data_IF_306256222306
#
_entry.id   IF_306256222306
#
_cell.length_a   1.000
_cell.length_b   1.000
_cell.length_c   1.000
_cell.angle_alpha   90.00
_cell.angle_beta   90.00
_cell.angle_gamma   90.00
#
_symmetry.space_group_name_H-M   'P 1'
#
loop_
_entity.id
_entity.type
_entity.pdbx_description
1 polymer ?
#
# COMPACT_ATOMS: atom_id res chain seq x y z
N UNK A 1 56.50 44.51 35.58
CA UNK A 1 55.50 44.74 33.81
C UNK A 1 55.99 44.44 33.40
N UNK A 2 55.56 42.72 33.53
CA UNK A 2 55.38 41.59 32.34
C UNK A 2 54.50 40.45 32.49
N UNK A 3 53.60 40.09 31.66
CA UNK A 3 53.04 38.86 31.16
C UNK A 3 51.39 39.27 30.98
N UNK A 4 50.64 39.86 30.09
CA UNK A 4 49.31 39.61 29.64
C UNK A 4 49.86 39.95 28.38
N UNK A 5 50.00 39.17 27.29
CA UNK A 5 50.13 39.11 25.62
C UNK A 5 49.78 38.09 24.47
N UNK A 6 49.97 36.89 25.94
CA UNK A 6 49.73 35.69 25.22
C UNK A 6 48.19 34.62 25.32
N UNK A 7 47.10 35.28 24.75
CA UNK A 7 46.30 34.27 24.55
C UNK A 7 44.97 34.36 23.89
N UNK A 8 44.96 35.74 22.99
CA UNK A 8 44.24 35.61 22.15
C UNK A 8 44.30 35.02 20.44
N UNK A 9 45.15 34.37 20.27
CA UNK A 9 45.61 34.47 18.75
C UNK A 9 44.83 33.10 18.36
N UNK A 10 44.60 31.94 19.67
CA UNK A 10 44.36 30.52 19.56
C UNK A 10 42.48 30.42 18.96
N UNK A 11 41.39 31.36 19.34
CA UNK A 11 40.25 31.10 19.57
C UNK A 11 39.93 31.83 18.26
N UNK A 12 40.61 32.22 17.00
CA UNK A 12 40.31 32.73 15.88
C UNK A 12 40.36 31.15 14.67
N UNK A 13 41.29 30.27 14.81
CA UNK A 13 41.32 29.28 14.02
C UNK A 13 40.21 27.90 14.31
N UNK A 14 39.70 28.03 15.33
CA UNK A 14 38.90 26.81 15.44
C UNK A 14 37.20 26.91 15.03
N UNK A 15 37.09 28.44 14.60
CA UNK A 15 35.48 28.71 14.28
C UNK A 15 35.85 28.80 12.25
N UNK A 16 36.84 28.10 12.14
CA UNK A 16 36.77 28.21 10.37
C UNK A 16 37.00 26.49 10.44
N UNK A 17 36.31 25.86 10.91
CA UNK A 17 35.96 23.96 10.70
C UNK A 17 34.49 24.31 10.08
N UNK A 18 34.14 25.07 9.02
CA UNK A 18 33.69 24.57 7.56
C UNK A 18 32.92 23.23 7.97
N UNK A 19 31.76 23.26 8.27
CA UNK A 19 30.60 22.38 8.23
C UNK A 19 30.96 21.43 6.55
N UNK A 20 31.79 20.71 6.33
CA UNK A 20 31.70 20.46 4.68
C UNK A 20 30.30 19.42 4.95
N UNK A 21 29.46 20.44 4.48
CA UNK A 21 28.09 19.49 4.35
C UNK A 21 28.56 18.95 2.53
N UNK A 22 28.55 17.49 2.83
CA UNK A 22 28.99 16.57 1.75
C UNK A 22 27.64 16.33 0.58
N UNK A 23 27.35 17.59 -0.34
CA UNK A 23 26.82 17.36 -1.21
C UNK A 23 27.03 15.91 -1.70
N UNK A 24 25.92 15.03 -1.94
CA UNK A 24 25.66 14.14 -2.50
C UNK A 24 25.92 13.94 -3.84
N UNK A 25 27.08 13.28 -4.31
CA UNK A 25 27.87 13.61 -5.59
C UNK A 25 26.47 12.50 -6.62
N UNK A 26 26.38 13.65 -7.81
CA UNK A 26 25.18 13.07 -8.73
C UNK A 26 26.27 11.35 -9.25
N UNK A 27 24.92 10.34 -9.61
CA UNK A 27 24.90 9.32 -10.07
C UNK A 27 24.60 9.00 -11.54
N UNK A 28 25.17 8.28 -12.55
CA UNK A 28 24.30 8.23 -13.41
C UNK A 28 23.45 6.89 -13.75
N UNK A 29 22.26 6.90 -13.69
CA UNK A 29 21.04 6.08 -13.70
C UNK A 29 20.94 5.57 -14.85
N UNK A 30 20.81 4.53 -15.53
CA UNK A 30 20.29 3.98 -16.34
C UNK A 30 18.85 3.04 -16.59
N UNK A 31 17.68 3.59 -17.03
CA UNK A 31 16.99 2.58 -17.37
C UNK A 31 17.24 1.68 -18.60
N UNK A 32 17.01 0.19 -18.22
CA UNK A 32 16.99 -0.53 -19.41
C UNK A 32 15.25 -1.21 -19.80
N UNK A 33 15.20 -1.46 -21.32
CA UNK A 33 13.39 -2.10 -21.24
C UNK A 33 13.59 -2.34 -22.32
N UNK A 34 12.53 -3.70 -22.36
CA UNK A 34 12.21 -4.42 -23.43
C UNK A 34 10.90 -4.88 -23.23
N UNK A 35 10.37 -5.80 -24.00
CA UNK A 35 8.83 -6.76 -24.08
C UNK A 35 8.63 -7.43 -22.99
N UNK A 36 9.53 -7.73 -22.30
CA UNK A 36 9.27 -8.87 -20.83
C UNK A 36 10.20 -8.31 -19.61
N UNK A 37 10.82 -6.60 -19.57
CA UNK A 37 11.73 -6.24 -18.23
C UNK A 37 12.17 -5.20 -18.66
N UNK A 38 11.95 -4.33 -17.45
CA UNK A 38 12.40 -2.67 -16.76
C UNK A 38 13.29 -3.45 -16.15
N UNK A 39 14.48 -2.73 -16.32
CA UNK A 39 15.28 -2.66 -15.49
C UNK A 39 16.25 -1.27 -15.10
N UNK A 40 16.14 -1.14 -13.42
CA UNK A 40 16.87 0.38 -13.10
C UNK A 40 18.61 -0.33 -12.63
N UNK A 41 19.27 0.26 -13.42
CA UNK A 41 20.91 -0.47 -13.24
C UNK A 41 21.36 1.15 -12.63
N UNK A 42 22.04 1.15 -11.11
CA UNK A 42 23.07 2.00 -11.20
C UNK A 42 24.35 1.36 -10.90
N UNK A 43 25.72 2.16 -11.48
CA UNK A 43 27.22 1.41 -11.31
C UNK A 43 27.46 2.00 -10.06
N UNK A 44 28.97 1.20 -9.66
CA UNK A 44 29.78 1.32 -8.85
C UNK A 44 29.93 3.23 -8.31
N UNK A 45 28.98 3.40 -7.33
CA UNK A 45 29.37 4.60 -6.74
C UNK A 45 29.40 4.90 -5.13
N UNK A 46 29.39 3.96 -4.37
CA UNK A 46 29.04 4.25 -3.19
C UNK A 46 27.75 3.54 -2.55
N UNK A 47 26.83 4.40 -2.10
CA UNK A 47 25.57 4.43 -1.33
C UNK A 47 24.69 4.93 -2.36
N UNK A 48 23.44 4.83 -2.47
CA UNK A 48 22.36 6.09 -3.60
C UNK A 48 21.21 6.04 -2.46
N UNK A 49 20.38 7.14 -2.41
CA UNK A 49 18.67 7.07 -2.12
C UNK A 49 17.85 6.46 -3.62
N UNK A 50 17.04 5.78 -3.81
CA UNK A 50 16.25 5.78 -4.48
C UNK A 50 14.51 6.01 -3.95
N UNK A 51 14.86 6.45 -2.45
CA UNK A 51 13.81 7.17 -2.05
C UNK A 51 12.58 8.00 -2.05
N UNK A 52 11.23 7.44 -2.99
CA UNK A 52 10.43 8.14 -3.83
C UNK A 52 10.39 7.98 -5.22
N UNK A 53 11.77 7.26 -5.57
CA UNK A 53 11.44 6.95 -6.90
C UNK A 53 10.61 6.37 -7.53
N UNK A 54 9.91 6.29 -8.78
CA UNK A 54 8.65 5.68 -9.58
C UNK A 54 8.78 6.03 -10.63
N UNK A 55 7.95 5.41 -11.48
CA UNK A 55 7.04 5.52 -12.93
C UNK A 55 6.21 6.20 -12.92
N UNK A 56 5.56 6.47 -14.31
CA UNK A 56 4.47 6.66 -15.07
C UNK A 56 4.64 6.16 -16.21
N UNK A 57 3.56 5.63 -17.35
CA UNK A 57 3.12 5.70 -18.63
C UNK A 57 1.52 5.82 -18.57
N UNK A 58 1.55 6.07 -20.01
CA UNK A 58 0.04 6.53 -20.48
C UNK A 58 -0.36 5.14 -21.14
N UNK A 59 -1.39 4.65 -20.69
CA UNK A 59 -2.19 3.17 -21.05
C UNK A 59 -2.77 3.08 -22.15
N UNK A 60 -3.85 4.56 -22.02
CA UNK A 60 -4.84 4.53 -22.53
C UNK A 60 -5.09 6.16 -22.81
N UNK A 61 -5.58 6.90 -23.85
CA UNK A 61 -5.78 8.19 -24.08
C UNK A 61 -6.07 9.11 -22.99
N UNK A 62 -6.28 8.31 -22.02
CA UNK A 62 -7.17 9.12 -20.55
C UNK A 62 -6.44 8.55 -19.54
N UNK A 63 -5.42 7.61 -19.66
CA UNK A 63 -5.35 6.79 -18.22
C UNK A 63 -3.46 6.61 -18.29
N UNK A 64 -3.76 7.02 -16.79
CA UNK A 64 -1.96 7.75 -16.59
C UNK A 64 -1.96 6.02 -15.53
N UNK A 65 -0.97 5.24 -15.94
CA UNK A 65 -0.18 4.41 -14.66
C UNK A 65 0.63 5.31 -13.34
N UNK A 66 0.50 5.22 -12.76
CA UNK A 66 1.29 5.59 -11.73
C UNK A 66 1.46 4.08 -10.48
N UNK A 67 3.15 4.26 -10.45
CA UNK A 67 4.07 3.56 -9.63
C UNK A 67 5.35 3.57 -8.84
N UNK A 68 5.08 3.67 -7.19
CA UNK A 68 6.28 4.20 -6.84
C UNK A 68 7.66 2.61 -6.67
N UNK A 69 8.68 2.92 -6.53
CA UNK A 69 9.78 1.84 -6.75
C UNK A 69 9.67 0.58 -5.54
N UNK A 70 9.51 1.74 -4.59
CA UNK A 70 9.00 1.46 -2.80
C UNK A 70 7.44 0.06 -2.66
N UNK A 71 6.73 0.34 -3.63
CA UNK A 71 5.61 -0.28 -3.67
C UNK A 71 5.35 -1.61 -4.23
N UNK A 72 6.91 -2.24 -4.57
CA UNK A 72 7.32 -3.33 -5.53
C UNK A 72 7.41 -4.14 -3.44
N UNK A 73 6.37 -5.47 -3.49
CA UNK A 73 7.34 -6.08 -2.79
C UNK A 73 8.52 -7.40 -2.65
N UNK A 74 9.22 -6.76 -3.56
CA UNK A 74 10.48 -7.49 -4.06
C UNK A 74 11.48 -6.13 -3.61
N UNK A 75 11.31 -5.18 -3.40
CA UNK A 75 11.83 -4.02 -3.08
C UNK A 75 11.71 -3.43 -1.56
N UNK A 76 11.07 -4.17 -0.63
CA UNK A 76 10.56 -4.24 0.51
C UNK A 76 12.29 -4.36 1.78
N UNK A 77 12.85 -3.07 1.06
CA UNK A 77 14.26 -2.76 1.89
C UNK A 77 14.58 -1.29 1.86
N UNK A 78 15.23 -0.43 2.48
CA UNK A 78 15.88 0.55 2.96
C UNK A 78 16.21 0.96 1.43
N UNK A 79 15.11 1.53 0.51
CA UNK A 79 15.34 2.34 -0.62
C UNK A 79 16.08 4.01 -0.48
N UNK A 80 16.68 4.27 0.64
CA UNK A 80 17.63 5.41 1.52
C UNK A 80 19.28 5.30 1.18
N UNK A 81 19.33 3.81 1.07
CA UNK A 81 20.82 3.76 1.71
C UNK A 81 21.31 2.06 0.75
N UNK A 82 21.09 2.31 -0.45
CA UNK A 82 21.34 0.88 -1.45
C UNK A 82 22.59 1.19 -1.63
N UNK A 83 23.34 -0.07 -1.37
CA UNK A 83 24.69 -0.26 -2.27
C UNK A 83 24.45 -0.65 -3.68
N UNK A 84 25.76 0.31 -3.74
CA UNK A 84 25.87 0.24 -6.03
C UNK A 84 27.45 -0.96 -5.92
N UNK A 85 27.72 -1.51 -7.11
CA UNK A 85 26.22 -1.19 -7.98
C UNK A 85 24.81 -2.09 -7.81
N UNK A 86 24.19 -2.15 -8.34
CA UNK A 86 22.31 -2.44 -8.02
C UNK A 86 21.69 -2.50 -9.47
N UNK A 87 21.19 -3.93 -9.59
CA UNK A 87 20.06 -3.78 -10.65
C UNK A 87 18.70 -3.97 -9.69
N UNK A 88 17.79 -2.94 -10.44
CA UNK A 88 16.26 -3.39 -9.57
C UNK A 88 15.27 -3.49 -10.89
N UNK A 89 14.67 -4.99 -10.92
CA UNK A 89 14.32 -5.53 -12.17
C UNK A 89 12.53 -5.75 -12.36
N UNK A 90 12.13 -4.98 -12.69
CA UNK A 90 11.17 -5.85 -13.49
C UNK A 90 10.76 -6.88 -14.12
N UNK A 91 10.14 -7.53 -13.85
CA UNK A 91 9.98 -9.01 -15.04
C UNK A 91 8.60 -9.31 -15.30
N UNK A 92 8.08 -9.43 -16.72
CA UNK A 92 6.98 -10.51 -16.62
C UNK A 92 6.88 -11.15 -16.36
N UNK A 93 6.11 -12.66 -15.71
CA UNK A 93 5.63 -13.51 -15.13
C UNK A 93 5.70 -14.85 -16.12
N UNK A 94 6.67 -15.54 -15.67
CA UNK A 94 6.82 -16.74 -16.75
C UNK A 94 7.91 -15.87 -18.34
N UNK A 95 8.23 -15.72 -18.01
CA UNK A 95 9.24 -14.92 -19.28
C UNK A 95 10.74 -15.55 -18.65
N UNK A 96 11.34 -15.70 -19.56
CA UNK A 96 12.98 -15.90 -19.11
C UNK A 96 13.98 -15.29 -20.12
N UNK A 97 13.82 -13.94 -19.72
CA UNK A 97 14.67 -12.88 -20.14
C UNK A 97 15.93 -12.94 -19.38
N UNK A 98 17.09 -13.07 -20.03
CA UNK A 98 18.70 -12.81 -19.34
C UNK A 98 18.49 -11.48 -18.64
N UNK A 99 19.69 -11.62 -17.40
CA UNK A 99 19.77 -10.09 -17.17
C UNK A 99 20.73 -9.42 -18.32
N UNK A 100 20.44 -8.19 -18.31
CA UNK A 100 21.17 -7.11 -18.69
C UNK A 100 23.06 -7.24 -18.81
N UNK A 101 23.82 -7.64 -19.54
CA UNK A 101 25.20 -7.96 -19.26
C UNK A 101 26.13 -6.78 -18.25
N UNK A 102 25.26 -5.60 -18.10
CA UNK A 102 25.89 -4.51 -17.02
C UNK A 102 25.42 -4.80 -15.40
N UNK A 103 24.36 -5.98 -15.16
CA UNK A 103 23.45 -6.16 -14.20
C UNK A 103 24.44 -7.09 -13.33
N UNK A 104 25.12 -7.27 -12.34
CA UNK A 104 25.78 -8.06 -11.56
C UNK A 104 24.70 -8.93 -10.71
N UNK A 105 24.60 -10.32 -10.91
CA UNK A 105 23.69 -10.91 -10.27
C UNK A 105 23.90 -10.76 -9.15
N UNK A 106 24.77 -10.89 -8.36
CA UNK A 106 24.28 -10.58 -6.88
C UNK A 106 24.36 -9.43 -6.04
N UNK A 107 23.65 -8.34 -7.47
CA UNK A 107 23.05 -7.43 -6.98
C UNK A 107 22.12 -7.09 -7.00
N UNK A 108 21.14 -7.62 -7.97
CA UNK A 108 19.95 -8.17 -8.25
C UNK A 108 18.85 -8.43 -7.62
N UNK A 109 17.64 -7.73 -7.36
CA UNK A 109 16.86 -7.87 -6.79
C UNK A 109 15.20 -7.67 -8.03
N UNK A 110 14.29 -8.93 -7.97
CA UNK A 110 13.21 -9.09 -9.50
C UNK A 110 12.43 -9.13 -8.54
N UNK A 111 11.19 -8.41 -8.69
CA UNK A 111 9.93 -8.17 -9.44
C UNK A 111 8.58 -8.89 -9.95
N UNK A 112 8.57 -10.10 -10.06
CA UNK A 112 7.80 -10.81 -10.70
C UNK A 112 6.20 -10.00 -11.10
N UNK A 113 5.84 -9.78 -12.52
CA UNK A 113 4.63 -8.99 -12.59
C UNK A 113 3.78 -9.88 -13.53
N UNK A 114 2.18 -9.31 -13.03
CA UNK A 114 1.24 -10.45 -14.21
C UNK A 114 1.08 -9.65 -15.13
N UNK A 115 0.71 -9.75 -16.90
CA UNK A 115 0.65 -9.20 -17.87
C UNK A 115 0.16 -7.77 -17.69
N UNK A 116 -1.15 -7.68 -17.00
CA UNK A 116 -1.83 -6.46 -16.21
C UNK A 116 -0.87 -5.13 -15.71
N UNK A 117 0.20 -5.60 -15.09
CA UNK A 117 0.96 -4.56 -14.33
C UNK A 117 2.71 -4.26 -15.58
N UNK A 118 2.40 -4.85 -16.35
CA UNK A 118 3.23 -4.48 -17.19
C UNK A 118 3.33 -3.07 -18.61
N UNK A 119 3.19 -1.95 -17.84
CA UNK A 119 2.82 -0.64 -18.19
C UNK A 119 4.33 -0.12 -19.42
N UNK A 120 5.26 -0.73 -19.49
CA UNK A 120 6.19 -0.25 -20.31
C UNK A 120 5.99 -0.58 -21.21
N UNK A 121 5.11 -2.19 -21.62
CA UNK A 121 5.11 -2.68 -22.96
C UNK A 121 3.49 -3.13 -22.97
N UNK A 122 2.98 -2.87 -24.36
CA UNK A 122 1.30 -3.22 -24.54
C UNK A 122 1.30 -4.55 -25.16
N UNK A 123 1.00 -5.82 -24.67
CA UNK A 123 1.36 -7.45 -25.16
C UNK A 123 0.34 -7.13 -26.30
N UNK A 124 -1.07 -6.38 -26.59
CA UNK A 124 -2.11 -6.44 -27.00
C UNK A 124 -1.65 -6.11 -28.43
N UNK A 125 -1.35 -4.82 -28.30
CA UNK A 125 -0.88 -4.63 -29.56
C UNK A 125 0.94 -4.33 -30.04
N UNK A 126 1.56 -4.84 -29.21
CA UNK A 126 3.11 -5.21 -29.47
C UNK A 126 3.85 -4.10 -29.46
N UNK A 127 3.51 -2.96 -29.02
CA UNK A 127 4.11 -2.04 -28.73
C UNK A 127 4.79 -1.36 -27.45
N UNK A 128 5.76 -0.88 -27.64
CA UNK A 128 6.92 -0.70 -26.32
C UNK A 128 5.66 0.76 -26.14
N UNK A 129 5.58 1.29 -24.61
CA UNK A 129 5.07 2.56 -24.27
C UNK A 129 6.26 3.82 -23.99
N UNK A 130 6.34 4.86 -23.58
CA UNK A 130 6.73 5.76 -23.39
C UNK A 130 7.01 5.54 -21.37
N UNK A 131 7.93 5.98 -21.02
CA UNK A 131 7.89 5.54 -19.13
C UNK A 131 8.47 6.81 -18.86
N UNK A 132 7.93 7.69 -18.11
CA UNK A 132 8.51 8.71 -17.09
C UNK A 132 9.10 8.23 -16.01
N UNK A 133 10.42 8.55 -15.85
CA UNK A 133 11.09 8.19 -14.47
C UNK A 133 10.50 9.40 -13.03
N UNK A 134 10.41 9.14 -11.98
CA UNK A 134 9.67 10.31 -11.69
C UNK A 134 10.64 10.03 -10.15
N UNK A 135 10.29 11.15 -9.21
CA UNK A 135 10.98 11.49 -7.87
C UNK A 135 9.85 12.00 -7.32
N UNK A 136 9.22 11.81 -6.02
CA UNK A 136 8.65 12.29 -5.30
C UNK A 136 7.44 12.52 -6.25
N UNK A 137 7.12 12.63 -7.47
CA UNK A 137 6.05 12.91 -8.52
C UNK A 137 6.34 13.70 -9.59
N UNK A 138 8.03 14.07 -9.35
CA UNK A 138 8.74 15.43 -9.91
C UNK A 138 9.10 14.31 -10.98
N UNK A 139 8.89 14.71 -12.37
CA UNK A 139 9.76 14.36 -13.47
C UNK A 139 10.93 14.37 -13.47
N UNK A 140 11.60 13.16 -13.86
CA UNK A 140 13.14 13.09 -14.26
C UNK A 140 13.80 12.78 -14.93
N UNK A 141 13.31 11.93 -15.72
CA UNK A 141 13.20 11.81 -17.42
C UNK A 141 12.22 10.92 -18.11
N UNK A 142 11.88 11.29 -19.39
CA UNK A 142 11.47 10.29 -20.29
C UNK A 142 11.70 9.73 -21.00
N UNK A 143 11.32 8.04 -20.74
CA UNK A 143 12.61 7.19 -21.51
C UNK A 143 10.87 7.10 -23.13
N UNK A 144 11.46 7.51 -24.28
CA UNK A 144 10.34 7.29 -25.34
C UNK A 144 10.20 6.07 -25.78
N UNK A 145 9.07 5.60 -25.93
CA UNK A 145 8.70 4.19 -26.45
C UNK A 145 9.54 4.03 -27.97
N UNK A 146 9.99 2.41 -27.76
CA UNK A 146 11.09 2.22 -28.63
C UNK A 146 12.38 2.00 -28.51
N UNK A 147 12.81 3.30 -27.27
CA UNK A 147 13.79 3.48 -27.09
C UNK A 147 14.65 2.06 -25.87
N UNK A 148 15.41 1.38 -25.87
CA UNK A 148 15.30 0.31 -24.90
C UNK A 148 16.44 0.70 -23.81
N UNK A 149 17.26 1.88 -23.86
CA UNK A 149 17.88 2.30 -22.87
C UNK A 149 18.28 4.25 -22.94
N UNK A 150 17.32 4.35 -21.34
CA UNK A 150 17.60 5.83 -21.34
C UNK A 150 18.77 6.10 -20.15
N UNK A 151 19.39 6.99 -20.23
CA UNK A 151 20.78 7.22 -19.07
C UNK A 151 20.16 8.91 -18.76
N UNK A 152 20.66 9.20 -17.53
CA UNK A 152 20.57 10.42 -16.65
C UNK A 152 21.12 10.49 -15.49
N UNK A 153 21.62 11.96 -15.14
CA UNK A 153 22.46 12.14 -13.80
C UNK A 153 21.51 12.38 -12.54
N UNK A 154 21.53 11.45 -11.81
CA UNK A 154 20.55 11.37 -10.83
C UNK A 154 21.02 12.33 -9.57
N UNK A 155 20.52 13.36 -8.77
CA UNK A 155 21.16 13.31 -7.49
C UNK A 155 19.97 13.22 -6.55
N UNK A 156 20.62 12.35 -5.65
CA UNK A 156 19.79 11.76 -4.67
C UNK A 156 18.97 13.09 -3.58
N UNK A 157 17.52 12.98 -3.43
CA UNK A 157 17.22 14.31 -2.72
C UNK A 157 18.22 14.21 -1.29
N UNK A 158 18.42 14.91 -0.95
CA UNK A 158 19.50 15.21 1.11
C UNK A 158 18.44 14.61 1.77
N UNK A 159 18.97 13.31 2.27
CA UNK A 159 18.10 12.79 3.60
C UNK A 159 18.05 13.86 4.46
N UNK A 160 16.13 13.77 4.01
CA UNK A 160 15.71 14.42 5.46
C UNK A 160 15.45 14.18 7.06
N UNK A 161 16.50 15.13 7.20
CA UNK A 161 16.75 14.20 8.87
C UNK A 161 15.64 13.44 9.56
N UNK A 162 16.32 12.49 9.93
CA UNK A 162 15.28 11.66 10.99
C UNK A 162 14.51 12.45 11.80
N UNK A 163 13.12 13.07 11.73
CA UNK A 163 12.30 13.44 12.53
C UNK A 163 12.10 12.96 13.94
N UNK A 164 12.91 13.77 14.79
CA UNK A 164 13.32 13.24 16.41
C UNK A 164 11.41 12.52 16.59
N UNK A 165 11.21 11.60 16.85
CA UNK A 165 9.91 10.91 17.43
C UNK A 165 9.83 11.29 18.55
N UNK A 166 8.46 12.24 19.11
CA UNK A 166 8.36 12.64 20.14
C UNK A 166 7.80 11.84 20.82
N UNK A 167 8.12 10.98 21.60
CA UNK A 167 7.50 9.57 22.53
C UNK A 167 6.50 10.68 23.33
N UNK A 168 5.18 10.33 22.97
CA UNK A 168 4.30 10.83 23.80
C UNK A 168 4.26 10.60 25.31
N UNK A 169 4.08 11.80 26.25
CA UNK A 169 3.46 11.64 27.40
C UNK A 169 2.04 10.79 27.48
N UNK A 170 2.00 9.57 27.72
CA UNK A 170 0.29 9.76 27.86
C UNK A 170 0.11 10.07 29.37
N UNK A 171 -0.84 10.66 29.50
CA UNK A 171 -1.51 11.10 30.81
C UNK A 171 -2.93 10.28 31.03
N UNK A 172 -3.34 8.94 31.97
CA UNK A 172 -4.06 8.38 32.17
C UNK A 172 -5.05 9.02 32.56
N UNK A 173 -5.95 9.67 31.75
CA UNK A 173 -7.62 9.55 32.41
C UNK A 173 -8.57 8.31 31.81
N UNK A 174 -8.66 8.60 33.48
CA UNK A 174 -9.95 7.58 33.58
C UNK A 174 -10.93 8.05 33.12
N UNK A 175 -11.63 7.26 32.41
CA UNK A 175 -13.18 7.75 31.57
C UNK A 175 -13.85 6.63 32.74
N UNK A 176 -14.78 7.84 32.76
CA UNK A 176 -16.55 7.80 33.21
C UNK A 176 -17.29 6.41 32.56
N UNK A 177 -17.96 5.83 33.03
CA UNK A 177 -18.75 5.04 32.23
C UNK A 177 -20.40 5.33 32.13
N UNK A 178 -20.68 5.98 31.11
CA UNK A 178 -21.64 6.13 30.07
C UNK A 178 -22.70 5.70 30.33
N UNK A 179 -24.04 5.70 30.73
CA UNK A 179 -25.00 4.61 30.65
C UNK A 179 -25.56 4.44 29.13
N UNK A 180 -25.84 3.46 28.72
CA UNK A 180 -26.23 2.29 27.80
C UNK A 180 -28.17 2.81 27.50
N UNK A 181 -28.40 3.17 26.78
CA UNK A 181 -29.99 3.45 26.58
C UNK A 181 -30.23 2.09 25.79
N UNK A 182 -31.41 1.67 25.56
CA UNK A 182 -31.46 0.34 24.81
C UNK A 182 -31.88 1.04 23.41
N UNK A 183 -31.93 -0.20 22.61
CA UNK A 183 -32.30 0.29 21.27
C UNK A 183 -33.37 -0.18 20.97
N UNK A 184 -34.04 1.54 20.03
CA UNK A 184 -34.92 1.98 19.33
C UNK A 184 -35.43 1.03 18.95
N UNK A 185 -36.68 -0.17 18.52
CA UNK A 185 -36.87 -0.75 17.54
C UNK A 185 -37.05 0.21 15.85
N UNK A 186 -36.27 -0.17 15.26
CA UNK A 186 -36.54 0.53 13.86
C UNK A 186 -36.45 -1.21 12.93
N UNK A 187 -37.41 -1.14 11.87
CA UNK A 187 -38.02 -1.55 10.38
C UNK A 187 -36.58 -2.56 9.89
N UNK A 188 -36.53 -3.54 9.96
CA UNK A 188 -36.06 -4.78 9.33
C UNK A 188 -35.04 -4.63 8.23
N UNK A 189 -34.07 -3.66 7.87
CA UNK A 189 -33.05 -3.29 6.69
C UNK A 189 -31.68 -4.24 7.06
N UNK A 190 -30.90 -4.61 6.02
CA UNK A 190 -29.79 -5.60 6.50
C UNK A 190 -28.98 -4.53 7.03
N UNK A 191 -28.96 -3.27 6.33
CA UNK A 191 -27.67 -1.93 6.86
C UNK A 191 -28.85 -0.58 6.60
N UNK A 192 -28.13 0.13 7.25
CA UNK A 192 -28.47 1.29 7.14
C UNK A 192 -27.95 2.31 5.96
N UNK A 193 -26.75 1.51 5.42
CA UNK A 193 -26.03 1.99 4.48
C UNK A 193 -26.58 2.15 3.05
N UNK A 194 -26.73 3.28 1.80
CA UNK A 194 -26.83 2.63 0.80
C UNK A 194 -26.17 2.74 -0.63
N UNK A 195 -26.98 3.35 -1.91
CA UNK A 195 -25.60 3.36 -2.69
C UNK A 195 -24.29 2.29 -3.07
N UNK A 196 -24.86 1.28 -3.09
CA UNK A 196 -23.83 0.08 -2.98
C UNK A 196 -23.32 -0.02 -4.22
N UNK A 197 -22.01 0.34 -4.37
CA UNK A 197 -21.24 -0.55 -5.83
C UNK A 197 -20.19 -1.50 -6.15
N UNK A 198 -20.32 -2.52 -6.96
CA UNK A 198 -19.17 -3.29 -7.00
C UNK A 198 -18.01 -3.08 -7.73
N UNK A 199 -17.28 -3.72 -7.12
CA UNK A 199 -15.51 -3.11 -7.37
C UNK A 199 -14.99 -4.85 -6.74
N UNK A 200 -13.56 -5.24 -7.49
CA UNK A 200 -12.80 -6.06 -7.78
C UNK A 200 -12.93 -6.96 -9.23
N UNK A 201 -12.17 -7.95 -9.13
CA UNK A 201 -11.57 -9.11 -10.23
C UNK A 201 -12.87 -9.17 -10.72
N UNK A 202 -13.05 -9.29 -12.43
CA UNK A 202 -13.88 -9.67 -13.17
C UNK A 202 -15.32 -9.22 -12.90
N UNK A 203 -15.08 -7.68 -12.33
CA UNK A 203 -16.66 -7.09 -12.74
C UNK A 203 -17.47 -7.44 -11.20
N UNK A 204 -16.39 -7.77 -9.93
CA UNK A 204 -16.61 -7.89 -8.47
C UNK A 204 -17.32 -8.88 -8.34
N UNK A 205 -17.85 -9.91 -9.04
CA UNK A 205 -18.44 -11.03 -8.34
C UNK A 205 -20.09 -10.35 -8.81
N UNK A 206 -20.49 -11.43 -7.60
CA UNK A 206 -22.38 -11.62 -7.65
C UNK A 206 -22.50 -10.86 -6.26
N UNK A 207 -23.46 -9.42 -6.19
CA UNK A 207 -23.87 -9.18 -4.91
C UNK A 207 -25.80 -9.31 -5.25
N UNK A 208 -26.19 -9.71 -3.87
CA UNK A 208 -27.47 -9.40 -3.91
C UNK A 208 -27.71 -8.77 -2.52
N UNK A 209 -28.31 -7.63 -2.52
CA UNK A 209 -28.94 -6.70 -0.90
C UNK A 209 -30.45 -6.63 -1.12
N UNK A 210 -30.68 -7.54 0.09
CA UNK A 210 -32.19 -7.62 0.37
C UNK A 210 -32.46 -7.06 1.91
N UNK A 211 -33.73 -7.11 2.24
CA UNK A 211 -33.69 -6.09 3.58
C UNK A 211 -33.24 -7.02 4.84
N UNK A 212 -32.72 -8.32 4.63
CA UNK A 212 -31.95 -8.83 5.87
C UNK A 212 -30.85 -9.18 5.68
N UNK A 213 -30.22 -9.48 4.98
CA UNK A 213 -28.75 -9.82 4.64
C UNK A 213 -28.47 -8.99 2.98
N UNK A 214 -26.88 -8.99 3.05
CA UNK A 214 -26.09 -8.75 1.53
C UNK A 214 -25.30 -10.12 1.34
N UNK A 215 -25.78 -11.11 0.24
CA UNK A 215 -24.64 -11.97 0.35
C UNK A 215 -23.64 -11.69 -1.30
N UNK A 216 -22.51 -12.03 -0.65
CA UNK A 216 -21.50 -11.88 -2.04
C UNK A 216 -21.22 -13.31 -2.57
N UNK A 217 -20.83 -13.38 -3.66
CA UNK A 217 -19.95 -14.33 -4.51
C UNK A 217 -19.45 -14.02 -5.08
N UNK A 218 -17.94 -14.45 -5.54
CA UNK A 218 -16.74 -14.11 -6.44
C UNK A 218 -16.02 -15.95 -6.88
N UNK A 219 -15.52 -16.03 -8.06
CA UNK A 219 -15.04 -16.79 -8.50
C UNK A 219 -13.61 -17.81 -7.86
N UNK A 220 -12.83 -19.03 -7.56
CA UNK A 220 -12.06 -19.16 -7.08
C UNK A 220 -10.46 -18.61 -7.52
N UNK A 221 -9.80 -17.58 -6.52
CA UNK A 221 -8.48 -16.66 -6.56
C UNK A 221 -9.12 -15.32 -7.37
N UNK A 222 -10.65 -15.29 -6.65
CA UNK A 222 -10.48 -13.71 -7.41
C UNK A 222 -11.27 -12.94 -6.31
N UNK A 223 -11.20 -11.69 -6.09
CA UNK A 223 -11.48 -10.74 -5.22
C UNK A 223 -12.98 -10.22 -5.52
N UNK A 224 -14.00 -9.82 -4.49
CA UNK A 224 -14.92 -8.89 -5.04
C UNK A 224 -14.98 -7.79 -3.84
N UNK A 225 -15.79 -7.02 -3.90
CA UNK A 225 -15.80 -5.52 -3.01
C UNK A 225 -17.54 -5.30 -3.45
N UNK A 226 -17.61 -4.87 -2.18
CA UNK A 226 -19.22 -3.96 -2.30
C UNK A 226 -18.97 -2.98 -1.40
N UNK A 227 -19.19 -1.68 -2.29
CA UNK A 227 -18.61 -0.51 -1.12
C UNK A 227 -20.18 0.50 -1.54
N UNK A 228 -20.28 1.08 -0.08
CA UNK A 228 -21.53 2.08 -0.13
C UNK A 228 -21.02 3.35 -0.23
N UNK A 229 -22.25 4.18 -0.41
CA UNK A 229 -22.08 5.30 -0.96
C UNK A 229 -21.78 6.24 -0.16
N UNK A 230 -21.03 5.90 1.33
CA UNK A 230 -20.59 6.81 2.25
C UNK A 230 -18.83 7.62 2.81
N UNK A 231 -18.65 8.00 3.01
CA UNK A 231 -17.62 8.97 3.15
C UNK A 231 -17.26 9.55 4.24
N UNK A 232 -16.57 9.19 5.74
CA UNK A 232 -16.44 9.71 6.78
C UNK A 232 -14.91 9.43 7.31
N UNK A 233 -15.00 10.44 8.02
CA UNK A 233 -13.37 10.30 9.02
C UNK A 233 -13.27 9.79 10.46
N UNK A 234 -15.01 9.83 10.84
CA UNK A 234 -14.90 9.20 12.59
C UNK A 234 -16.44 8.33 11.87
N UNK A 235 -16.54 7.03 12.72
CA UNK A 235 -17.49 6.69 12.04
C UNK A 235 -16.72 4.62 12.89
N UNK A 236 -17.96 4.28 13.46
CA UNK A 236 -18.20 2.85 14.18
C UNK A 236 -18.46 2.09 12.52
N UNK A 237 -17.97 1.10 12.29
CA UNK A 237 -18.65 0.35 11.60
C UNK A 237 -18.70 -1.11 11.85
N UNK A 238 -19.77 -1.55 11.72
CA UNK A 238 -19.72 -3.05 12.20
C UNK A 238 -20.74 -3.93 11.28
N UNK A 239 -20.50 -5.33 11.18
CA UNK A 239 -21.61 -5.99 10.53
C UNK A 239 -20.92 -7.95 11.14
N UNK A 240 -22.29 -8.47 10.88
CA UNK A 240 -21.74 -9.92 11.20
C UNK A 240 -21.64 -10.62 10.14
N UNK A 241 -21.01 -11.80 9.55
CA UNK A 241 -21.44 -12.42 8.74
C UNK A 241 -20.54 -13.84 8.89
N UNK A 242 -21.13 -14.51 7.86
CA UNK A 242 -20.62 -16.29 7.87
C UNK A 242 -20.24 -16.67 5.88
N UNK A 243 -19.03 -17.43 6.18
CA UNK A 243 -18.50 -17.55 4.82
C UNK A 243 -19.43 -19.47 4.90
N UNK A 244 -20.22 -18.92 3.48
CA UNK A 244 -21.49 -20.10 3.14
C UNK A 244 -20.47 -20.92 2.24
N UNK A 245 -19.80 -20.43 1.28
CA UNK A 245 -19.20 -21.44 0.15
C UNK A 245 -17.76 -20.69 0.37
N UNK A 246 -17.12 -22.14 -0.09
CA UNK A 246 -15.13 -22.23 -0.48
C UNK A 246 -15.15 -22.17 -1.86
N UNK A 247 -14.41 -21.92 -2.52
CA UNK A 247 -14.13 -22.66 -4.02
C UNK A 247 -12.61 -22.71 -4.13
N UNK A 248 -11.69 -22.98 -3.02
CA UNK A 248 -10.42 -22.65 -2.51
C UNK A 248 -9.64 -22.76 -1.37
N UNK A 249 -8.96 -23.68 -0.37
CA UNK A 249 -8.48 -23.12 0.45
C UNK A 249 -8.08 -21.95 1.34
N UNK A 250 -8.00 -20.98 0.26
CA UNK A 250 -7.98 -19.65 0.93
C UNK A 250 -9.23 -19.07 1.10
N UNK A 251 -10.35 -19.55 1.01
CA UNK A 251 -11.72 -18.48 0.66
C UNK A 251 -12.04 -17.22 2.25
N UNK A 252 -11.71 -15.85 1.79
CA UNK A 252 -11.82 -15.61 2.95
C UNK A 252 -13.44 -14.23 2.94
N UNK A 253 -13.43 -13.63 3.81
CA UNK A 253 -14.71 -12.48 3.84
C UNK A 253 -14.14 -11.66 5.21
N UNK A 254 -14.76 -10.36 4.82
CA UNK A 254 -14.48 -9.22 5.99
C UNK A 254 -14.93 -7.94 5.35
N UNK A 255 -14.54 -6.78 6.02
CA UNK A 255 -14.94 -5.49 5.88
C UNK A 255 -13.56 -4.55 5.19
N UNK A 256 -14.17 -3.46 4.58
CA UNK A 256 -13.40 -2.66 4.16
C UNK A 256 -13.72 -1.46 4.79
N UNK A 257 -12.84 -0.73 5.10
CA UNK A 257 -13.08 0.52 5.71
C UNK A 257 -11.84 1.75 5.69
N UNK A 258 -12.14 2.95 5.58
CA UNK A 258 -11.37 4.26 5.48
C UNK A 258 -10.59 4.25 3.82
N UNK A 259 -11.55 3.53 2.74
CA UNK A 259 -11.41 2.92 1.52
C UNK A 259 -11.91 4.22 0.45
N UNK A 260 -11.03 4.68 -0.51
CA UNK A 260 -11.19 5.21 -2.22
C UNK A 260 -12.55 4.50 -2.19
N UNK A 261 -13.26 5.07 -3.04
CA UNK A 261 -14.35 4.11 -4.28
C UNK A 261 -13.81 2.99 -4.54
N UNK A 262 -12.52 3.08 -5.75
CA UNK A 262 -12.18 1.86 -5.74
C UNK A 262 -11.13 1.45 -5.39
N UNK A 263 -11.56 -0.10 -4.25
CA UNK A 263 -10.49 -0.66 -3.10
C UNK A 263 -9.11 -0.37 -3.55
N UNK A 264 -9.15 -0.61 -4.59
CA UNK A 264 -7.79 -1.50 -5.19
C UNK A 264 -7.01 -0.12 -5.09
N UNK A 265 -7.62 1.17 -5.46
CA UNK A 265 -6.31 2.09 -5.31
C UNK A 265 -6.01 2.95 -4.43
N UNK A 266 -6.77 2.27 -2.92
CA UNK A 266 -6.59 2.79 -2.08
C UNK A 266 -7.31 2.15 -0.44
N UNK A 267 -6.84 0.82 0.39
CA UNK A 267 -8.25 0.89 1.45
C UNK A 267 -7.28 0.56 2.81
N UNK A 268 -8.08 0.10 3.96
CA UNK A 268 -8.04 -0.98 4.47
C UNK A 268 -8.91 -1.83 4.45
N UNK A 269 -8.13 -3.15 4.64
CA UNK A 269 -9.13 -4.16 5.11
C UNK A 269 -9.40 -5.09 5.92
N UNK A 270 -10.02 -5.97 6.81
CA UNK A 270 -9.81 -6.90 7.85
C UNK A 270 -11.13 -7.86 7.15
N UNK A 271 -10.15 -9.17 6.91
CA UNK A 271 -10.43 -10.14 6.01
C UNK A 271 -10.21 -12.14 7.43
N UNK A 272 -11.21 -12.56 7.72
CA UNK A 272 -10.55 -14.33 8.31
C UNK A 272 -10.70 -14.75 6.75
N UNK A 273 -9.68 -15.66 7.06
CA UNK A 273 -9.29 -16.97 6.03
C UNK A 273 -9.95 -18.38 6.36
N UNK A 274 -10.78 -19.03 5.81
CA UNK A 274 -10.41 -20.94 6.50
C UNK A 274 -9.05 -21.17 6.17
N UNK A 275 -7.79 -20.54 5.83
CA UNK A 275 -6.52 -20.97 5.97
C UNK A 275 -6.24 -20.98 7.54
N UNK A 276 -6.93 -20.32 8.13
CA UNK A 276 -6.60 -20.54 9.23
C UNK A 276 -5.74 -18.80 9.99
N UNK A 277 -6.50 -17.88 9.34
CA UNK A 277 -5.80 -16.64 9.55
C UNK A 277 -6.57 -15.61 9.61
N UNK A 278 -6.61 -14.42 10.11
CA UNK A 278 -6.86 -13.21 10.18
C UNK A 278 -5.97 -12.15 9.25
N UNK A 279 -5.97 -11.22 8.65
CA UNK A 279 -5.00 -10.52 7.95
C UNK A 279 -6.20 -9.22 7.99
N UNK A 280 -5.05 -8.11 7.89
CA UNK A 280 -5.53 -6.61 8.04
C UNK A 280 -4.19 -6.25 6.97
N UNK A 281 -4.56 -5.77 6.13
CA UNK A 281 -4.10 -5.74 4.57
C UNK A 281 -4.74 -4.20 4.23
N UNK A 282 -3.71 -3.62 4.12
CA UNK A 282 -3.86 -2.18 3.22
C UNK A 282 -3.27 -1.98 1.42
N UNK A 283 -4.30 -1.68 0.71
CA UNK A 283 -4.10 -1.28 -0.65
C UNK A 283 -3.77 0.22 -0.47
N UNK A 284 -1.97 0.65 -0.94
CA UNK A 284 -1.31 1.34 -1.42
C UNK A 284 -1.60 2.52 -2.47
N UNK A 285 -1.68 1.41 -3.60
CA UNK A 285 -1.97 2.00 -4.88
C UNK A 285 -2.31 0.39 -6.10
N UNK A 286 -3.01 0.59 -7.19
CA UNK A 286 -3.62 -0.28 -7.70
C UNK A 286 -3.06 -1.57 -7.16
N UNK A 287 -3.91 -2.66 -6.56
CA UNK A 287 -3.50 -4.13 -7.01
C UNK A 287 -2.37 -4.26 -6.30
N UNK A 288 -1.90 -3.40 -4.88
CA UNK A 288 -0.47 -3.53 -4.27
C UNK A 288 -0.96 -3.82 -2.60
N UNK A 289 -1.01 -4.96 -2.42
CA UNK A 289 -1.97 -5.37 -0.95
C UNK A 289 -0.89 -5.35 -0.13
N UNK A 290 -0.13 -3.85 0.78
CA UNK A 290 0.58 -4.35 1.99
C UNK A 290 -0.12 -5.24 3.25
N UNK A 291 0.42 -5.88 3.88
CA UNK A 291 0.24 -7.22 4.56
C UNK A 291 0.05 -6.26 6.17
N UNK A 292 -0.27 -5.52 6.37
CA UNK A 292 -0.38 -4.56 7.60
C UNK A 292 -0.30 -5.92 8.70
N UNK A 293 -0.82 -6.87 9.03
CA UNK A 293 -0.98 -7.49 10.20
C UNK A 293 -1.63 -9.08 9.81
N UNK A 294 -1.02 -9.94 10.51
CA UNK A 294 -1.51 -11.12 10.18
C UNK A 294 -1.61 -12.14 11.83
N UNK A 295 -2.84 -12.64 12.06
CA UNK A 295 -2.96 -13.35 13.63
C UNK A 295 -3.50 -15.22 12.90
N UNK A 296 -2.93 -15.97 13.43
CA UNK A 296 -2.99 -17.23 13.04
C UNK A 296 -4.38 -17.26 13.82
N UNK A 297 -5.30 -17.54 13.55
CA UNK A 297 -6.53 -18.23 14.29
C UNK A 297 -7.66 -19.09 13.20
N UNK A 298 -8.03 -19.96 13.86
CA UNK A 298 -8.82 -21.02 13.17
C UNK A 298 -10.06 -20.73 12.77
N UNK A 299 -10.31 -20.60 11.54
CA UNK A 299 -11.40 -19.88 11.21
C UNK A 299 -12.64 -21.05 10.04
N UNK A 300 -13.70 -21.48 10.40
CA UNK A 300 -14.97 -22.13 10.44
C UNK A 300 -15.65 -21.54 9.42
N UNK A 301 -16.08 -22.41 8.07
CA UNK A 301 -17.20 -21.66 7.32
C UNK A 301 -18.18 -22.05 8.66
N UNK A 302 -19.37 -21.63 7.57
CA UNK A 302 -20.83 -22.03 8.38
C UNK A 302 -20.79 -21.21 9.81
N UNK A 303 -19.81 -20.56 10.12
CA UNK A 303 -19.69 -20.20 11.58
C UNK A 303 -19.57 -18.42 11.72
N UNK A 304 -20.61 -17.93 12.47
CA UNK A 304 -21.10 -16.44 12.81
C UNK A 304 -19.49 -15.55 13.23
N UNK A 305 -19.11 -14.38 12.47
CA UNK A 305 -18.10 -13.59 13.08
C UNK A 305 -18.74 -12.46 12.91
N UNK A 306 -18.17 -11.50 14.17
CA UNK A 306 -18.73 -9.93 14.09
C UNK A 306 -17.10 -8.94 13.87
N UNK A 307 -17.21 -8.40 13.04
CA UNK A 307 -16.29 -7.44 12.50
C UNK A 307 -16.14 -6.27 12.90
N UNK A 308 -15.72 -5.26 13.04
CA UNK A 308 -15.74 -3.87 13.69
C UNK A 308 -14.85 -3.09 13.77
N UNK A 309 -14.64 -2.17 13.48
CA UNK A 309 -14.06 -0.68 13.49
C UNK A 309 -14.30 0.56 14.01
N UNK A 310 -13.67 1.13 15.04
CA UNK A 310 -13.70 2.12 15.80
C UNK A 310 -12.15 3.08 14.84
N UNK A 311 -12.96 3.88 13.52
CA UNK A 311 -11.70 5.04 13.42
C UNK A 311 -12.30 6.64 13.43
N UNK A 312 -11.49 7.20 14.06
CA UNK A 312 -11.45 8.96 14.65
C UNK A 312 -10.15 9.20 15.36
N UNK A 313 -9.93 10.68 14.99
CA UNK A 313 -9.40 11.00 15.72
C UNK A 313 -7.84 10.72 15.55
N UNK A 314 -7.25 10.40 14.05
CA UNK A 314 -6.07 10.01 13.56
C UNK A 314 -5.77 8.78 14.04
N UNK A 315 -6.77 7.55 14.62
CA UNK A 315 -6.38 6.10 14.92
C UNK A 315 -7.44 5.36 14.29
N UNK A 316 -7.54 4.29 14.62
CA UNK A 316 -8.38 3.11 14.26
C UNK A 316 -7.77 1.95 14.89
N UNK A 317 -8.96 1.25 15.62
CA UNK A 317 -9.15 -0.30 16.52
C UNK A 317 -9.99 -1.11 15.77
N UNK A 318 -9.36 -2.26 15.48
CA UNK A 318 -10.25 -3.21 15.25
C UNK A 318 -11.01 -4.34 16.00
N UNK A 319 -11.59 -5.01 15.72
CA UNK A 319 -12.41 -5.86 16.78
C UNK A 319 -12.92 -7.53 15.54
N UNK A 320 -13.05 -8.22 16.34
CA UNK A 320 -13.46 -9.84 16.25
C UNK A 320 -14.16 -10.43 17.53
N UNK A 321 -15.23 -10.29 16.83
CA UNK A 321 -15.92 -10.70 18.25
C UNK A 321 -16.11 -10.44 19.79
N UNK A 322 -15.99 -8.71 19.22
CA UNK A 322 -16.31 -7.80 20.75
C UNK A 322 -14.40 -7.68 20.85
N UNK A 323 -13.41 -8.74 20.40
CA UNK A 323 -11.80 -8.65 20.65
C UNK A 323 -11.19 -7.94 19.90
N UNK A 324 -10.52 -6.81 20.46
CA UNK A 324 -9.54 -5.94 19.86
C UNK A 324 -8.51 -7.17 19.71
N UNK A 325 -8.41 -7.09 17.83
CA UNK A 325 -6.97 -7.38 17.17
C UNK A 325 -6.55 -7.07 16.60
N UNK A 326 -6.32 -5.63 16.41
CA UNK A 326 -5.60 -4.50 15.99
C UNK A 326 -5.92 -3.09 16.36
N UNK A 327 -4.79 -2.67 16.48
CA UNK A 327 -4.41 -1.05 16.27
C UNK A 327 -3.71 0.08 15.53
N UNK A 328 -4.29 0.96 14.99
CA UNK A 328 -3.07 1.63 14.46
C UNK A 328 -3.54 3.18 14.78
N UNK A 329 -2.29 4.23 14.96
CA UNK A 329 -2.14 5.50 14.93
C UNK A 329 -1.41 5.83 13.48
N UNK A 330 -2.07 6.82 13.28
CA UNK A 330 -1.66 8.24 12.09
C UNK A 330 -1.98 6.92 10.74
N UNK A 331 -3.16 6.65 10.33
CA UNK A 331 -3.67 5.74 9.33
C UNK A 331 -3.18 6.17 8.14
N UNK A 332 -2.74 6.06 7.16
CA UNK A 332 -2.42 6.41 5.90
C UNK A 332 -3.52 7.02 5.38
N UNK A 333 -4.97 6.49 5.46
CA UNK A 333 -6.23 6.93 5.11
C UNK A 333 -6.59 7.80 6.32
N UNK A 334 -7.11 8.94 6.52
CA UNK A 334 -7.64 9.52 6.93
C UNK A 334 -9.07 9.56 7.21
N UNK A 335 -9.74 9.55 6.33
CA UNK A 335 -11.32 9.25 5.62
C UNK A 335 -11.75 8.62 4.43
N UNK A 336 -13.00 7.85 4.43
CA UNK A 336 -12.92 6.96 3.18
C UNK A 336 -14.43 6.32 3.55
N UNK A 337 -14.59 5.34 2.65
CA UNK A 337 -15.70 4.62 2.28
C UNK A 337 -15.68 3.47 2.90
N UNK A 338 -16.28 2.60 3.55
CA UNK A 338 -16.59 1.50 3.69
C UNK A 338 -17.44 0.31 2.96
N UNK A 339 -17.31 -0.93 3.23
CA UNK A 339 -17.68 -1.85 2.43
C UNK A 339 -17.21 -3.18 2.93
N UNK A 340 -18.07 -4.15 2.16
CA UNK A 340 -17.50 -5.74 2.41
C UNK A 340 -16.61 -6.06 1.16
N UNK A 341 -15.98 -7.42 1.54
CA UNK A 341 -15.44 -8.44 0.53
C UNK A 341 -15.13 -9.76 0.90
N UNK A 342 -15.07 -10.26 -0.31
CA UNK A 342 -15.50 -12.09 -0.30
C UNK A 342 -14.16 -11.83 -1.69
N UNK A 343 -13.47 -13.39 -1.01
CA UNK A 343 -12.36 -13.65 -1.99
C UNK A 343 -12.53 -15.13 -2.21
N UNK A 344 -12.60 -15.56 -3.55
CA UNK A 344 -12.72 -16.87 -3.89
C UNK A 344 -13.59 -17.94 -3.21
N UNK A 345 -14.97 -17.60 -2.62
CA UNK A 345 -16.10 -18.19 -2.78
C UNK A 345 -16.95 -17.49 -2.26
N UNK A 346 -18.25 -17.46 -1.19
CA UNK A 346 -19.21 -17.19 -0.97
C UNK A 346 -19.84 -17.05 0.93
N UNK A 347 -20.04 -15.32 0.91
CA UNK A 347 -20.05 -14.90 2.32
C UNK A 347 -21.59 -13.95 2.58
N UNK A 348 -22.33 -14.64 3.56
CA UNK A 348 -23.75 -13.62 3.95
C UNK A 348 -23.25 -12.56 5.30
N UNK A 349 -23.70 -11.44 4.40
CA UNK A 349 -23.13 -10.50 5.62
C UNK A 349 -24.61 -9.75 6.02
N UNK A 350 -24.91 -9.98 7.29
CA UNK A 350 -25.92 -9.17 8.03
C UNK A 350 -25.92 -8.06 9.47
N UNK A 351 -26.46 -7.50 9.87
CA UNK A 351 -26.33 -6.71 10.71
C UNK A 351 -25.17 -5.24 10.15
N UNK A 352 -25.50 -4.83 9.45
CA UNK A 352 -24.58 -3.92 8.78
C UNK A 352 -24.83 -2.46 9.36
N UNK A 353 -24.06 -1.78 10.46
CA UNK A 353 -24.27 -0.47 10.96
C UNK A 353 -22.78 0.03 10.83
N UNK A 354 -23.48 1.48 10.42
CA UNK A 354 -22.60 2.33 10.53
C UNK A 354 -23.17 3.72 11.61
N UNK A 355 -22.20 3.91 12.39
CA UNK A 355 -22.77 5.09 13.39
C UNK A 355 -21.81 6.50 13.50
#
# INVERSE_FOLDING_TARGET
MRRYFLCFSVIAWILLYSLNVHAQQSVEVTIILDSDTLVIYVPESGTISLDGFGFQAQIDDDELYIIQLGDYPAFDFDLSGIPTPVCLRLRRNNTDTPLPIRCPRYATSTQELIDADVFWYDTVASISRSVIVTQNADSLIVCPAGNPVCSFEYTPPTPRPARATRQPTRQLQTAVPTQVTPPRNTTSSATNLSGWIRGGDNGGGTWSNSNSQIVGSVAAGTDGFYIADYNDSDFIYETSFVITGSSWGGTSAGIIFLSERDPLRGCYMARVSIAGEIQIVRYDNYRNPVRVHTLPQQIYMNTSYTMRVEAGGGEFRLYLDGNQIFHADAPRYGSGAVGLMVNGGEAVFTNISIE
#
